data_IF_466158166076
#
_entry.id   IF_466158166076
#
_cell.length_a   1.000
_cell.length_b   1.000
_cell.length_c   1.000
_cell.angle_alpha   90.00
_cell.angle_beta   90.00
_cell.angle_gamma   90.00
#
_symmetry.space_group_name_H-M   'P 1'
#
loop_
_entity.id
_entity.type
_entity.pdbx_description
1 polymer ?
#
# COMPACT_ATOMS: atom_id res chain seq x y z
N UNK A 1 -28.22 -17.81 45.38
CA UNK A 1 -29.35 -16.70 44.93
C UNK A 1 -29.00 -15.55 45.66
N UNK A 2 -27.67 -14.75 45.27
CA UNK A 2 -27.28 -13.40 46.16
C UNK A 2 -28.04 -12.35 46.26
N UNK A 3 -28.33 -11.48 46.94
CA UNK A 3 -29.12 -10.34 47.49
C UNK A 3 -27.95 -9.23 47.23
N UNK A 4 -28.28 -8.04 46.71
CA UNK A 4 -28.00 -6.95 47.12
C UNK A 4 -27.82 -5.44 45.72
N UNK A 5 -29.23 -4.91 46.20
CA UNK A 5 -29.27 -3.08 45.91
C UNK A 5 -29.34 -2.35 47.46
N UNK A 6 -28.45 -1.62 47.86
CA UNK A 6 -28.51 -0.69 48.44
C UNK A 6 -28.92 0.50 48.12
N UNK A 7 -30.08 1.49 48.35
CA UNK A 7 -30.16 2.86 47.76
C UNK A 7 -28.80 3.83 48.42
N UNK A 8 -28.89 5.06 47.34
CA UNK A 8 -28.50 6.08 47.30
C UNK A 8 -27.46 7.02 48.97
N UNK A 9 -26.60 7.75 48.74
CA UNK A 9 -26.45 9.15 49.20
C UNK A 9 -25.94 10.17 48.51
N UNK A 10 -26.53 11.45 48.43
CA UNK A 10 -26.02 12.64 48.08
C UNK A 10 -25.23 13.19 49.06
N UNK A 11 -24.27 13.80 49.12
CA UNK A 11 -23.99 15.29 49.89
C UNK A 11 -22.85 16.13 48.91
N UNK A 12 -23.68 16.95 48.79
CA UNK A 12 -22.79 18.71 48.72
C UNK A 12 -22.80 19.27 50.28
N UNK A 13 -21.75 20.35 49.56
CA UNK A 13 -21.32 21.09 50.56
C UNK A 13 -20.23 22.31 50.00
N UNK A 14 -19.66 22.76 49.24
CA UNK A 14 -19.12 24.24 49.61
C UNK A 14 -18.12 24.50 50.70
N UNK A 15 -17.20 25.55 49.60
CA UNK A 15 -16.13 26.33 50.84
C UNK A 15 -15.28 26.92 49.67
N UNK A 16 -15.26 28.50 49.84
CA UNK A 16 -14.10 29.82 50.11
C UNK A 16 -13.80 30.03 48.93
N UNK A 17 -13.69 31.54 48.49
CA UNK A 17 -13.15 32.57 48.22
C UNK A 17 -12.31 32.72 47.97
N UNK A 18 -11.23 33.16 46.93
CA UNK A 18 -9.65 34.18 47.36
C UNK A 18 -10.18 35.35 46.00
N UNK A 19 -10.00 36.43 46.52
CA UNK A 19 -9.55 37.80 45.78
C UNK A 19 -8.27 38.09 45.51
N UNK A 20 -7.63 38.00 44.09
CA UNK A 20 -6.46 38.63 43.72
C UNK A 20 -7.10 39.32 42.07
N UNK A 21 -6.81 40.71 42.24
CA UNK A 21 -6.51 41.43 40.92
C UNK A 21 -5.49 41.10 40.56
N UNK A 22 -5.23 40.87 38.59
CA UNK A 22 -4.00 41.24 38.19
C UNK A 22 -4.50 41.24 36.41
N UNK A 23 -3.99 42.70 35.93
CA UNK A 23 -4.58 42.93 34.94
C UNK A 23 -4.18 42.35 33.18
N UNK A 24 -5.13 42.61 32.41
CA UNK A 24 -5.01 41.61 31.34
C UNK A 24 -3.98 41.91 30.80
N UNK A 25 -3.01 40.29 29.62
CA UNK A 25 -2.36 40.59 28.82
C UNK A 25 -2.95 40.05 27.53
N UNK A 26 -3.66 40.80 26.76
CA UNK A 26 -3.97 40.00 25.41
C UNK A 26 -2.62 39.34 24.56
N UNK A 27 -2.58 38.50 23.55
CA UNK A 27 -2.12 37.73 22.87
C UNK A 27 -2.11 36.17 23.14
N UNK A 28 -2.75 35.65 22.67
CA UNK A 28 -2.78 34.95 21.40
C UNK A 28 -3.31 34.21 20.67
N UNK A 29 -3.95 34.40 19.25
CA UNK A 29 -4.70 33.78 18.63
C UNK A 29 -4.76 32.25 18.72
N UNK A 30 -5.61 31.15 18.96
CA UNK A 30 -5.75 30.22 18.96
C UNK A 30 -5.53 29.32 17.83
N UNK A 31 -4.93 30.04 16.56
CA UNK A 31 -5.28 29.04 15.52
C UNK A 31 -5.71 27.38 15.67
N UNK A 32 -6.45 27.06 15.48
CA UNK A 32 -6.27 25.30 15.64
C UNK A 32 -5.30 24.35 14.77
N UNK A 33 -4.18 23.91 15.89
CA UNK A 33 -3.25 23.04 14.84
C UNK A 33 -4.04 22.61 13.89
N UNK A 34 -3.58 22.24 12.72
CA UNK A 34 -3.49 21.92 11.65
C UNK A 34 -2.46 20.79 11.75
N UNK A 35 -3.23 19.29 11.75
CA UNK A 35 -1.93 18.61 12.32
C UNK A 35 -1.11 18.46 10.79
N UNK A 36 0.09 18.72 11.26
CA UNK A 36 1.27 18.97 10.38
C UNK A 36 1.99 17.32 10.36
N UNK A 37 0.92 16.65 9.41
CA UNK A 37 1.84 16.28 8.30
C UNK A 37 2.22 16.41 6.85
N UNK A 38 2.92 17.65 7.19
CA UNK A 38 3.55 18.49 6.36
C UNK A 38 4.65 17.29 5.47
N UNK A 39 4.45 17.25 4.23
CA UNK A 39 5.52 16.63 3.38
C UNK A 39 6.82 16.04 4.22
N UNK A 40 6.84 14.79 4.62
CA UNK A 40 8.10 14.12 4.53
C UNK A 40 8.70 13.88 3.20
N UNK A 41 9.20 14.57 2.84
CA UNK A 41 10.04 14.41 1.44
C UNK A 41 10.89 12.88 1.92
N UNK A 42 10.57 11.97 1.81
CA UNK A 42 10.98 10.43 1.71
C UNK A 42 12.48 10.51 0.80
N UNK A 43 13.38 10.95 1.60
CA UNK A 43 14.97 11.05 1.04
C UNK A 43 15.40 10.00 1.01
N UNK A 44 14.77 8.74 0.95
CA UNK A 44 15.42 7.13 0.34
C UNK A 44 13.88 6.56 -0.58
N UNK A 45 13.71 5.39 -1.26
CA UNK A 45 13.29 4.74 -1.54
C UNK A 45 12.76 3.77 -0.75
N UNK A 46 11.28 4.14 -1.04
CA UNK A 46 10.18 2.94 -0.43
C UNK A 46 10.47 1.58 -0.44
N UNK A 47 10.44 0.56 0.74
CA UNK A 47 11.53 -0.40 1.06
C UNK A 47 10.55 -1.09 1.65
N UNK A 48 10.76 -2.85 1.46
CA UNK A 48 9.75 -3.81 2.37
C UNK A 48 10.47 -3.86 3.19
N UNK A 49 9.64 -4.46 4.77
CA UNK A 49 9.90 -4.36 6.51
C UNK A 49 11.18 -5.20 5.90
N UNK A 50 12.16 -5.49 6.02
CA UNK A 50 13.48 -6.82 5.56
C UNK A 50 13.20 -8.28 7.34
N UNK A 51 12.94 -7.55 8.06
CA UNK A 51 12.38 -8.30 8.84
C UNK A 51 10.90 -8.98 9.74
N UNK A 52 10.16 -8.62 8.58
CA UNK A 52 8.75 -9.37 8.45
C UNK A 52 8.16 -10.63 8.74
N UNK A 53 7.50 -11.28 8.73
CA UNK A 53 7.52 -12.78 9.18
C UNK A 53 7.29 -13.21 7.96
N UNK A 54 6.86 -12.51 6.65
CA UNK A 54 6.70 -13.54 5.29
C UNK A 54 7.14 -11.97 4.22
N UNK A 55 7.94 -12.88 3.72
CA UNK A 55 8.42 -12.28 2.48
C UNK A 55 9.04 -12.58 1.37
N UNK A 56 8.13 -12.79 -0.02
CA UNK A 56 9.03 -13.23 -0.83
C UNK A 56 9.43 -11.93 -1.88
N UNK A 57 10.38 -12.35 -3.12
CA UNK A 57 11.18 -11.60 -3.61
C UNK A 57 10.87 -12.65 -5.04
N UNK A 58 10.96 -11.76 -6.02
CA UNK A 58 11.02 -12.46 -7.73
C UNK A 58 11.96 -11.83 -8.53
N UNK A 59 11.94 -12.13 -9.54
CA UNK A 59 12.88 -11.39 -10.48
C UNK A 59 12.41 -12.54 -11.67
N UNK A 60 12.01 -11.75 -13.14
CA UNK A 60 11.95 -11.83 -14.28
C UNK A 60 12.64 -11.32 -15.58
N UNK A 61 13.16 -11.45 -16.23
CA UNK A 61 13.46 -11.03 -17.85
C UNK A 61 12.40 -11.11 -18.70
N UNK A 62 11.79 -10.12 -18.79
CA UNK A 62 10.94 -9.60 -20.33
C UNK A 62 10.85 -9.41 -21.26
N UNK A 63 11.34 -9.92 -22.47
CA UNK A 63 11.25 -9.35 -23.48
C UNK A 63 10.34 -8.05 -24.01
N UNK A 64 10.44 -7.57 -23.33
CA UNK A 64 9.33 -6.47 -24.31
C UNK A 64 9.47 -4.89 -23.89
N UNK A 65 9.06 -3.82 -24.60
CA UNK A 65 9.92 -2.22 -24.44
C UNK A 65 9.35 -2.03 -22.82
N UNK A 66 10.26 -1.43 -22.10
CA UNK A 66 9.89 -1.29 -20.92
C UNK A 66 8.59 -0.06 -20.73
N UNK A 67 8.14 0.89 -21.64
CA UNK A 67 7.38 1.55 -21.76
C UNK A 67 6.10 0.66 -21.82
N UNK A 68 5.63 -0.60 -22.26
CA UNK A 68 5.08 -2.00 -22.59
C UNK A 68 4.96 -2.01 -21.01
N UNK A 69 5.61 -2.72 -20.83
CA UNK A 69 5.54 -3.37 -19.06
C UNK A 69 5.25 -2.42 -17.99
N UNK A 70 5.50 -0.66 -17.89
CA UNK A 70 5.72 -0.07 -17.19
C UNK A 70 3.66 0.06 -17.36
N UNK A 71 3.19 0.41 -18.51
CA UNK A 71 2.01 0.91 -19.48
C UNK A 71 1.09 -0.53 -18.17
N UNK A 72 1.45 -2.11 -18.81
CA UNK A 72 0.84 -2.84 -18.29
C UNK A 72 0.70 -2.98 -16.64
N UNK A 73 1.51 -3.12 -15.95
CA UNK A 73 1.64 -2.75 -14.19
C UNK A 73 1.03 -2.02 -13.93
N UNK A 74 1.08 -0.55 -14.60
CA UNK A 74 0.29 0.84 -13.97
C UNK A 74 -1.52 1.22 -13.59
N UNK A 75 -1.62 0.10 -15.08
CA UNK A 75 -2.54 0.17 -15.48
C UNK A 75 -3.80 -0.44 -14.80
N UNK A 76 -3.39 0.07 -13.11
CA UNK A 76 -4.53 -1.45 -12.14
C UNK A 76 -5.98 -1.87 -12.56
N UNK A 77 -6.54 -0.65 -12.97
CA UNK A 77 -7.81 -0.85 -13.33
C UNK A 77 -7.92 -1.95 -14.71
N UNK A 78 -6.92 -2.33 -15.26
CA UNK A 78 -7.12 -3.06 -16.10
C UNK A 78 -6.25 -4.62 -15.66
N UNK A 79 -5.73 -4.87 -14.77
CA UNK A 79 -5.43 -5.99 -14.40
C UNK A 79 -6.46 -7.42 -14.18
N UNK A 80 -7.70 -7.35 -14.10
CA UNK A 80 -8.55 -8.04 -14.27
C UNK A 80 -8.17 -8.81 -15.55
N UNK A 81 -8.22 -8.26 -16.77
CA UNK A 81 -7.89 -8.41 -18.02
C UNK A 81 -6.88 -9.37 -18.55
N UNK A 82 -5.93 -9.98 -17.56
CA UNK A 82 -4.62 -10.07 -17.94
C UNK A 82 -3.96 -10.74 -15.96
N UNK A 83 -4.57 -10.95 -14.90
CA UNK A 83 -4.35 -11.33 -13.95
C UNK A 83 -5.76 -12.11 -13.75
N UNK A 84 -5.14 -13.74 -14.02
CA UNK A 84 -6.64 -14.44 -13.69
C UNK A 84 -6.68 -14.48 -12.19
N UNK A 85 -6.55 -14.17 -11.34
CA UNK A 85 -6.11 -14.44 -9.90
C UNK A 85 -6.71 -13.01 -9.34
N UNK A 86 -6.52 -12.12 -9.98
CA UNK A 86 -7.45 -10.39 -9.84
C UNK A 86 -8.97 -10.40 -10.58
N UNK A 87 -9.88 -10.08 -9.27
CA UNK A 87 -11.36 -10.53 -9.42
C UNK A 87 -11.91 -8.76 -9.84
N UNK A 88 -11.29 -7.98 -9.11
CA UNK A 88 -11.94 -5.88 -9.43
C UNK A 88 -10.75 -5.49 -8.88
N UNK A 89 -10.83 -4.06 -9.59
CA UNK A 89 -10.31 -3.24 -9.15
C UNK A 89 -10.65 -1.94 -9.60
N UNK A 90 -11.20 -0.93 -8.72
CA UNK A 90 -11.43 0.38 -8.81
C UNK A 90 -9.98 0.96 -7.75
N UNK A 91 -9.72 2.60 -8.70
CA UNK A 91 -9.40 3.25 -8.36
C UNK A 91 -10.33 4.49 -7.59
N UNK A 92 -10.04 4.83 -6.04
CA UNK A 92 -10.66 5.55 -5.43
C UNK A 92 -9.86 7.06 -5.84
N UNK A 93 -8.86 7.00 -6.57
CA UNK A 93 -7.75 8.24 -6.80
C UNK A 93 -7.91 8.42 -8.44
N UNK A 94 -8.64 9.60 -9.29
CA UNK A 94 -8.17 9.17 -9.95
C UNK A 94 -7.32 9.99 -10.87
N UNK A 95 -7.01 9.67 -12.48
CA UNK A 95 -6.06 9.92 -12.91
C UNK A 95 -4.58 9.19 -13.11
N UNK A 96 -3.55 9.20 -13.51
CA UNK A 96 -2.21 8.29 -13.16
C UNK A 96 -1.82 8.20 -12.08
N UNK A 97 -1.39 7.27 -11.89
CA UNK A 97 -0.69 6.89 -10.17
C UNK A 97 0.25 7.98 -9.79
N UNK A 98 0.34 8.55 -8.91
CA UNK A 98 1.06 9.12 -7.93
C UNK A 98 0.99 9.04 -6.59
N UNK A 99 2.34 9.15 -5.85
CA UNK A 99 2.46 8.82 -4.41
C UNK A 99 1.32 10.06 -3.75
N UNK A 100 0.11 8.94 -2.87
CA UNK A 100 -1.09 8.99 -2.47
C UNK A 100 -1.99 8.75 -3.27
N UNK A 101 -2.04 8.23 -3.97
CA UNK A 101 -3.03 7.39 -5.08
C UNK A 101 -3.60 6.08 -4.51
N UNK A 102 -4.86 6.11 -4.01
CA UNK A 102 -5.91 5.13 -3.46
C UNK A 102 -6.54 4.16 -4.74
N UNK A 103 -6.28 2.96 -4.24
CA UNK A 103 -7.15 1.45 -5.10
C UNK A 103 -7.54 0.84 -4.44
N UNK A 104 -8.80 -0.14 -4.37
CA UNK A 104 -9.20 -0.95 -4.28
C UNK A 104 -9.71 -1.86 -4.98
N UNK A 105 -9.25 -3.08 -4.62
CA UNK A 105 -9.32 -4.72 -5.56
C UNK A 105 -9.06 -5.73 -4.47
N UNK A 106 -9.61 -6.76 -5.02
CA UNK A 106 -9.34 -8.00 -4.88
C UNK A 106 -8.98 -9.53 -5.58
N UNK A 107 -8.33 -9.92 -4.93
CA UNK A 107 -7.84 -11.12 -5.38
C UNK A 107 -7.30 -12.03 -4.48
N UNK A 108 -7.44 -13.76 -4.63
CA UNK A 108 -7.15 -14.51 -3.80
C UNK A 108 -7.67 -14.70 -2.74
N UNK A 109 -9.17 -13.85 -2.79
CA UNK A 109 -10.20 -14.11 -1.72
C UNK A 109 -9.57 -12.91 -0.86
N UNK A 110 -8.42 -11.83 -0.97
CA UNK A 110 -8.57 -10.67 -0.06
C UNK A 110 -8.79 -9.62 -0.52
N UNK A 111 -9.37 -8.85 0.53
CA UNK A 111 -10.07 -7.49 -0.14
C UNK A 111 -8.93 -6.44 0.07
N UNK A 112 -8.20 -5.75 -0.89
CA UNK A 112 -7.27 -5.39 -0.20
C UNK A 112 -7.21 -3.60 -1.05
N UNK A 113 -6.81 -2.72 0.36
CA UNK A 113 -6.85 -1.26 0.04
C UNK A 113 -5.30 -0.90 0.06
N UNK A 114 -4.53 -0.44 -1.33
CA UNK A 114 -3.44 0.04 -1.98
C UNK A 114 -3.50 1.65 -1.38
N UNK A 115 -2.50 1.79 -1.13
CA UNK A 115 -2.06 3.05 -1.47
C UNK A 115 -0.59 3.23 -1.92
N UNK A 116 -0.31 4.11 -3.06
CA UNK A 116 0.87 4.10 -3.42
C UNK A 116 1.83 4.92 -2.87
N UNK A 117 3.00 4.24 -2.56
CA UNK A 117 4.06 5.43 -1.94
C UNK A 117 5.12 6.17 -2.38
N UNK A 118 5.15 5.65 -4.01
CA UNK A 118 6.47 5.71 -4.35
C UNK A 118 5.99 5.39 -6.07
N UNK A 119 6.05 6.58 -7.08
CA UNK A 119 6.16 6.56 -8.49
C UNK A 119 7.05 7.29 -8.99
N UNK A 120 8.33 6.33 -9.75
CA UNK A 120 8.96 6.82 -10.53
C UNK A 120 9.12 6.31 -11.92
N UNK A 121 8.61 7.18 -12.98
CA UNK A 121 7.97 6.48 -14.08
C UNK A 121 8.75 5.42 -14.57
N UNK A 122 8.74 4.23 -15.09
CA UNK A 122 9.69 3.65 -16.03
C UNK A 122 10.70 2.83 -15.18
N UNK A 123 10.78 3.22 -13.61
CA UNK A 123 11.71 2.53 -12.66
C UNK A 123 11.59 1.87 -11.58
N UNK A 124 10.46 2.70 -10.94
CA UNK A 124 10.11 1.86 -9.32
C UNK A 124 8.55 2.28 -9.69
N UNK A 125 8.19 1.54 -8.64
CA UNK A 125 6.80 1.44 -8.04
C UNK A 125 6.76 1.27 -6.47
N UNK A 126 5.69 1.89 -6.04
CA UNK A 126 5.79 0.80 -4.55
C UNK A 126 4.29 1.39 -4.22
N UNK A 127 3.90 0.43 -3.26
CA UNK A 127 2.40 0.72 -2.66
C UNK A 127 2.39 0.07 -1.63
N UNK A 128 1.12 -0.02 -0.44
CA UNK A 128 1.19 -0.77 0.32
C UNK A 128 -0.24 -0.32 0.88
N UNK A 129 -0.20 -1.27 2.05
CA UNK A 129 -1.69 -1.42 2.47
C UNK A 129 -2.48 -2.20 3.87
N UNK A 130 -3.52 -2.09 4.23
CA UNK A 130 -4.15 -3.37 4.85
C UNK A 130 -4.73 -4.09 4.08
N UNK A 131 -5.15 -5.27 4.45
CA UNK A 131 -5.76 -6.31 3.98
C UNK A 131 -6.30 -7.38 4.74
N UNK A 132 -7.35 -7.21 5.59
CA UNK A 132 -8.16 -8.31 6.61
C UNK A 132 -6.82 -8.43 7.51
N UNK A 133 -6.30 -7.34 8.32
CA UNK A 133 -5.34 -7.50 9.58
C UNK A 133 -4.11 -7.37 8.96
N UNK A 134 -3.74 -8.18 7.78
CA UNK A 134 -2.43 -7.70 7.08
C UNK A 134 -1.80 -6.54 6.55
N UNK A 135 -0.45 -6.16 6.99
CA UNK A 135 -0.17 -4.85 6.32
C UNK A 135 1.16 -5.18 5.54
N UNK A 136 0.73 -4.77 4.31
CA UNK A 136 1.61 -5.22 2.88
C UNK A 136 2.53 -3.94 2.50
N UNK A 137 3.55 -3.94 2.19
CA UNK A 137 4.26 -3.32 1.37
C UNK A 137 5.31 -3.89 -0.06
N UNK A 138 4.51 -3.92 -1.02
CA UNK A 138 4.62 -4.00 -2.03
C UNK A 138 5.66 -3.36 -3.30
N UNK A 139 6.92 -3.88 -3.74
CA UNK A 139 8.19 -2.94 -4.49
C UNK A 139 8.19 -3.66 -5.65
N UNK A 140 8.19 -2.68 -6.78
CA UNK A 140 8.60 -3.23 -8.39
C UNK A 140 9.51 -1.96 -8.72
N UNK A 141 10.44 -2.79 -9.35
CA UNK A 141 12.04 -2.11 -9.82
C UNK A 141 12.02 -3.03 -11.48
N UNK A 142 12.20 -1.81 -12.22
CA UNK A 142 12.18 -1.97 -13.78
C UNK A 142 13.58 -1.64 -13.94
N UNK A 143 14.34 -2.82 -14.50
CA UNK A 143 15.83 -2.21 -15.23
C UNK A 143 16.12 -2.91 -16.82
N UNK A 144 16.32 -1.50 -17.41
CA UNK A 144 16.79 -1.89 -18.62
C UNK A 144 17.90 -2.96 -19.17
N UNK A 145 17.91 -3.56 -20.10
CA UNK A 145 18.62 -4.76 -20.51
C UNK A 145 19.20 -4.85 -21.93
N UNK A 146 20.11 -5.22 -22.36
CA UNK A 146 20.28 -5.55 -24.14
C UNK A 146 19.20 -6.38 -24.26
N UNK A 147 18.30 -7.23 -23.51
CA UNK A 147 17.18 -8.28 -24.11
C UNK A 147 16.00 -7.72 -23.96
N UNK A 148 15.86 -6.93 -22.63
CA UNK A 148 14.78 -6.41 -22.49
C UNK A 148 14.40 -5.97 -21.08
N UNK A 149 13.79 -5.98 -20.23
CA UNK A 149 13.84 -5.44 -18.85
C UNK A 149 13.65 -6.49 -17.73
N UNK A 150 14.84 -6.19 -16.87
CA UNK A 150 14.90 -6.75 -15.53
C UNK A 150 13.87 -6.51 -14.84
N UNK A 151 12.62 -6.97 -14.45
CA UNK A 151 11.57 -6.96 -13.07
C UNK A 151 12.11 -7.72 -12.44
N UNK A 152 12.50 -6.70 -10.92
CA UNK A 152 11.92 -7.42 -9.80
C UNK A 152 11.25 -6.68 -8.78
N UNK A 153 10.41 -7.72 -8.02
CA UNK A 153 9.27 -7.31 -7.24
C UNK A 153 9.83 -8.16 -6.00
N UNK A 154 9.29 -7.48 -5.31
CA UNK A 154 9.67 -7.86 -3.72
C UNK A 154 8.26 -7.22 -2.30
N UNK A 155 7.69 -8.25 -1.86
CA UNK A 155 6.53 -7.88 -0.98
C UNK A 155 6.78 -8.43 0.36
N UNK A 156 6.10 -7.86 1.91
CA UNK A 156 6.41 -8.09 2.67
C UNK A 156 4.98 -8.04 3.49
N UNK A 157 4.71 -9.21 4.28
CA UNK A 157 3.19 -9.10 5.02
C UNK A 157 3.93 -8.92 6.48
N UNK A 158 2.92 -8.55 7.33
CA UNK A 158 3.37 -8.50 8.68
C UNK A 158 1.74 -8.41 9.17
N UNK A 159 1.51 -8.28 10.49
CA UNK A 159 0.14 -8.75 11.37
C UNK A 159 -0.26 -9.98 11.88
N UNK A 160 -1.44 -9.96 12.97
CA UNK A 160 -1.62 -11.10 13.96
C UNK A 160 -2.24 -12.15 12.59
N UNK A 161 -2.59 -12.32 11.65
CA UNK A 161 -3.05 -13.31 10.58
C UNK A 161 -1.78 -13.67 10.01
N UNK A 162 -0.85 -13.02 10.10
CA UNK A 162 0.72 -13.79 9.95
C UNK A 162 1.61 -14.59 10.43
N UNK A 163 1.38 -13.42 11.57
CA UNK A 163 2.38 -14.39 13.46
C UNK A 163 1.31 -16.02 13.03
N UNK A 164 0.03 -15.90 13.05
CA UNK A 164 -0.49 -17.19 13.24
C UNK A 164 -0.85 -18.02 12.08
N UNK A 165 -0.09 -18.09 10.82
CA UNK A 165 -0.35 -19.14 10.26
C UNK A 165 0.81 -18.64 8.81
N UNK A 166 1.95 -18.26 9.34
CA UNK A 166 3.62 -17.52 8.52
C UNK A 166 3.68 -18.54 7.56
N UNK A 167 3.59 -20.02 7.50
CA UNK A 167 4.02 -20.50 6.58
C UNK A 167 3.65 -21.27 5.33
N UNK A 168 2.42 -21.09 5.73
CA UNK A 168 0.85 -20.84 4.69
C UNK A 168 0.64 -19.33 4.02
N UNK A 169 0.69 -18.34 4.72
CA UNK A 169 0.91 -17.44 4.10
C UNK A 169 2.17 -16.70 2.86
N UNK A 170 3.08 -17.43 3.85
CA UNK A 170 4.45 -17.28 3.26
C UNK A 170 4.12 -18.14 1.63
N UNK A 171 3.91 -19.39 1.49
CA UNK A 171 3.58 -20.09 0.38
C UNK A 171 2.49 -19.45 -0.62
N UNK A 172 1.45 -18.99 -0.05
CA UNK A 172 0.65 -17.69 -0.79
C UNK A 172 1.48 -17.10 -1.20
N UNK A 173 2.06 -16.52 -0.64
CA UNK A 173 2.86 -15.02 -1.17
C UNK A 173 3.60 -15.11 -2.24
N UNK A 174 4.01 -16.22 -2.13
CA UNK A 174 5.27 -16.42 -2.86
C UNK A 174 4.97 -17.08 -4.08
N UNK A 175 3.52 -18.06 -4.40
CA UNK A 175 2.61 -18.41 -5.51
C UNK A 175 2.20 -17.25 -6.38
N UNK A 176 1.57 -16.31 -5.45
CA UNK A 176 1.23 -15.07 -5.81
C UNK A 176 2.11 -14.51 -6.93
N UNK A 177 3.10 -14.14 -6.10
CA UNK A 177 4.16 -13.20 -7.02
C UNK A 177 4.94 -13.96 -8.41
N UNK A 178 4.82 -15.58 -8.29
CA UNK A 178 5.57 -16.13 -9.30
C UNK A 178 4.15 -15.98 -10.52
N UNK A 179 3.11 -15.95 -9.77
CA UNK A 179 2.17 -16.14 -11.16
C UNK A 179 2.09 -14.52 -11.47
N UNK A 180 2.46 -13.56 -10.65
CA UNK A 180 1.68 -11.91 -11.29
C UNK A 180 3.11 -11.68 -12.28
N UNK A 181 4.34 -12.52 -11.86
CA UNK A 181 5.69 -12.01 -13.46
C UNK A 181 5.72 -13.10 -13.84
N UNK A 182 4.87 -13.71 -14.18
CA UNK A 182 4.76 -15.11 -15.26
C UNK A 182 3.68 -14.18 -16.48
N UNK A 183 2.65 -13.77 -15.95
CA UNK A 183 1.42 -13.13 -16.30
C UNK A 183 1.70 -12.06 -16.67
N UNK A 184 2.50 -11.20 -16.01
CA UNK A 184 3.22 -9.68 -16.42
C UNK A 184 4.47 -9.58 -17.67
N UNK A 185 5.30 -10.96 -18.14
CA UNK A 185 5.77 -11.23 -19.36
C UNK A 185 5.00 -11.52 -19.79
N UNK A 186 3.88 -12.70 -19.99
CA UNK A 186 2.89 -12.88 -20.92
C UNK A 186 2.57 -11.85 -21.63
N UNK A 187 1.67 -11.25 -21.25
CA UNK A 187 0.68 -10.34 -21.80
C UNK A 187 1.92 -8.94 -22.52
N UNK A 188 2.85 -8.69 -21.78
CA UNK A 188 3.83 -7.75 -22.19
C UNK A 188 4.77 -8.49 -23.65
N UNK A 189 5.11 -9.57 -23.69
CA UNK A 189 5.51 -10.47 -24.60
C UNK A 189 4.44 -10.25 -25.84
N UNK A 190 3.38 -10.40 -25.59
CA UNK A 190 2.32 -10.52 -26.73
C UNK A 190 2.42 -9.54 -26.83
N UNK A 191 2.18 -8.74 -26.66
CA UNK A 191 1.21 -6.60 -26.97
C UNK A 191 2.79 -6.31 -27.85
N UNK A 192 3.91 -6.90 -27.46
CA UNK A 192 5.26 -6.48 -27.92
C UNK A 192 5.46 -7.10 -29.57
N UNK A 193 5.05 -8.28 -29.63
CA UNK A 193 5.07 -9.17 -30.94
C UNK A 193 3.60 -8.52 -31.71
N UNK A 194 2.32 -8.07 -30.99
CA UNK A 194 1.78 -7.37 -32.07
C UNK A 194 1.35 -5.95 -32.26
N UNK A 195 2.39 -5.31 -31.36
CA UNK A 195 3.33 -3.70 -31.62
C UNK A 195 3.37 -3.71 -32.99
N UNK A 196 3.26 -2.57 -33.89
CA UNK A 196 3.26 -1.84 -35.45
C UNK A 196 4.95 -2.58 -35.55
N UNK A 197 5.16 -3.09 -36.36
CA UNK A 197 6.39 -3.80 -36.90
C UNK A 197 6.88 -2.52 -37.64
N UNK A 198 8.12 -1.57 -36.89
CA UNK A 198 8.71 -0.38 -37.30
C UNK A 198 9.68 -1.91 -38.39
N UNK A 199 9.34 -1.62 -39.64
CA UNK A 199 10.30 -2.17 -40.26
C UNK A 199 10.40 -1.15 -41.11
N UNK A 200 12.04 -0.99 -40.15
CA UNK A 200 13.22 -0.15 -41.05
C UNK A 200 14.01 -1.32 -41.77
#
# INVERSE_FOLDING_TARGET
MRILTATKFLAATTGALLLATGTAYALENDKPAVPTQALIAHTGDVEINPTAPVITRENILIHAPLHTIWKIQTDVENWPAWQPNVVSVVKDTPGHLRPGSVFRWTTEGLDITSTVRQVDPRKRLAWGGPAQGITAVHVWTFTPTTHGVLVHTKESWTGAPVEANQAALQSALDNSLHNWVNNLKHEAEAQAEFGPIDRR
#
